data_IF_425805312955
#
_entry.id   IF_425805312955
#
_cell.length_a   1.000
_cell.length_b   1.000
_cell.length_c   1.000
_cell.angle_alpha   90.00
_cell.angle_beta   90.00
_cell.angle_gamma   90.00
#
_symmetry.space_group_name_H-M   'P 1'
#
loop_
_entity.id
_entity.type
_entity.pdbx_description
1 polymer ?
#
# COMPACT_ATOMS: atom_id res chain seq x y z
N UNK A 1 12.67 -36.13 8.93
CA UNK A 1 12.83 -35.17 8.19
C UNK A 1 14.20 -35.51 7.07
N UNK A 2 13.34 -35.35 6.26
CA UNK A 2 14.08 -35.60 5.00
C UNK A 2 15.59 -35.18 4.41
N UNK A 3 16.18 -36.15 4.14
CA UNK A 3 18.16 -35.77 4.12
C UNK A 3 18.60 -34.77 3.02
N UNK A 4 17.30 -34.57 1.71
CA UNK A 4 17.38 -33.79 0.91
C UNK A 4 17.08 -31.81 1.34
N UNK A 5 16.08 -31.64 2.29
CA UNK A 5 15.77 -30.81 3.29
C UNK A 5 17.31 -30.44 4.00
N UNK A 6 18.19 -30.85 4.25
CA UNK A 6 19.50 -31.06 5.14
C UNK A 6 20.59 -30.00 4.40
N UNK A 7 20.25 -31.07 3.41
CA UNK A 7 21.85 -30.80 2.02
C UNK A 7 21.33 -28.84 1.64
N UNK A 8 20.24 -28.88 1.22
CA UNK A 8 19.77 -27.53 0.58
C UNK A 8 20.29 -26.22 1.33
N UNK A 9 20.02 -26.55 3.11
CA UNK A 9 20.19 -26.07 4.01
C UNK A 9 21.16 -25.58 4.39
N UNK A 10 22.40 -26.53 4.17
CA UNK A 10 23.93 -26.05 4.38
C UNK A 10 24.45 -26.00 3.05
N UNK A 11 23.89 -25.96 1.66
CA UNK A 11 24.37 -25.08 0.45
C UNK A 11 24.27 -23.35 0.76
N UNK A 12 23.28 -23.46 1.24
CA UNK A 12 22.67 -22.01 1.65
C UNK A 12 23.93 -21.60 2.35
N UNK A 13 24.04 -21.69 3.56
CA UNK A 13 25.04 -21.46 4.74
C UNK A 13 26.06 -21.27 4.09
N UNK A 14 26.52 -22.43 3.48
CA UNK A 14 27.88 -22.59 2.69
C UNK A 14 28.61 -21.12 1.75
N UNK A 15 27.19 -21.10 1.30
CA UNK A 15 27.29 -19.43 -0.34
C UNK A 15 27.46 -18.35 0.95
N UNK A 16 26.77 -18.18 2.13
CA UNK A 16 26.23 -16.99 2.89
C UNK A 16 27.84 -16.77 3.46
N UNK A 17 28.61 -18.34 4.13
CA UNK A 17 29.78 -17.57 4.59
C UNK A 17 31.30 -17.45 3.79
N UNK A 18 31.21 -17.52 2.71
CA UNK A 18 32.61 -17.86 1.19
C UNK A 18 32.84 -16.90 0.92
N UNK A 19 32.33 -15.73 0.97
CA UNK A 19 32.57 -14.84 0.02
C UNK A 19 32.65 -13.28 1.19
N UNK A 20 34.04 -13.09 1.96
CA UNK A 20 34.88 -12.15 2.04
C UNK A 20 35.86 -11.25 0.84
N UNK A 21 34.70 -10.55 0.12
CA UNK A 21 35.66 -9.62 -1.06
C UNK A 21 34.20 -8.55 -1.31
N UNK A 22 34.34 -7.86 -1.50
CA UNK A 22 33.53 -6.62 -2.24
C UNK A 22 32.78 -6.31 -3.28
N UNK A 23 32.65 -7.29 -3.71
CA UNK A 23 31.14 -7.72 -5.05
C UNK A 23 30.10 -8.06 -3.89
N UNK A 24 29.21 -6.95 -3.91
CA UNK A 24 27.52 -7.33 -3.57
C UNK A 24 27.17 -8.16 -4.12
N UNK A 25 26.74 -9.72 -4.17
CA UNK A 25 26.70 -11.05 -5.20
C UNK A 25 24.93 -10.35 -4.85
N UNK A 26 24.37 -10.04 -5.53
CA UNK A 26 22.96 -9.90 -5.57
C UNK A 26 22.25 -10.87 -5.79
N UNK A 27 21.53 -11.39 -4.73
CA UNK A 27 21.21 -12.99 -4.82
C UNK A 27 19.95 -13.36 -5.21
N UNK A 28 19.28 -11.89 -5.71
CA UNK A 28 18.09 -12.49 -6.51
C UNK A 28 18.17 -11.63 -7.96
N UNK A 29 17.47 -12.13 -9.32
CA UNK A 29 17.44 -11.10 -9.92
C UNK A 29 16.15 -10.16 -10.43
N UNK A 30 15.93 -9.01 -10.40
CA UNK A 30 14.71 -8.56 -10.68
C UNK A 30 14.03 -8.98 -11.98
N UNK A 31 12.84 -9.23 -11.73
CA UNK A 31 11.88 -9.94 -13.05
C UNK A 31 10.54 -9.27 -12.95
N UNK A 32 9.58 -9.38 -13.92
CA UNK A 32 8.43 -8.63 -14.25
C UNK A 32 7.04 -9.66 -13.27
N UNK A 33 6.38 -8.88 -12.82
CA UNK A 33 5.08 -9.47 -11.82
C UNK A 33 4.55 -10.53 -12.79
N UNK A 34 4.48 -10.34 -14.25
CA UNK A 34 3.65 -11.89 -14.77
C UNK A 34 4.57 -13.38 -14.84
N UNK A 35 5.79 -12.56 -14.81
CA UNK A 35 6.77 -14.02 -14.64
C UNK A 35 6.48 -14.92 -13.43
N UNK A 36 6.08 -14.81 -12.37
CA UNK A 36 5.84 -16.19 -11.51
C UNK A 36 4.26 -16.22 -11.63
N UNK A 37 3.69 -15.98 -12.21
CA UNK A 37 2.08 -16.87 -12.42
C UNK A 37 2.56 -18.09 -13.02
N UNK A 38 2.62 -18.74 -13.31
CA UNK A 38 2.78 -20.04 -13.58
C UNK A 38 3.32 -20.56 -12.71
N UNK A 39 4.31 -20.32 -11.90
CA UNK A 39 4.31 -20.96 -10.30
C UNK A 39 3.30 -20.62 -9.33
N UNK A 40 2.75 -19.76 -9.36
CA UNK A 40 1.67 -19.28 -8.62
C UNK A 40 1.02 -20.66 -9.09
N UNK A 41 0.18 -20.13 -10.00
CA UNK A 41 -0.88 -22.04 -10.17
C UNK A 41 -0.38 -22.92 -10.02
N UNK A 42 1.43 -23.01 -10.12
CA UNK A 42 1.43 -24.47 -10.11
C UNK A 42 2.21 -24.93 -8.69
N UNK A 43 2.10 -24.23 -7.51
CA UNK A 43 1.74 -24.04 -6.06
C UNK A 43 0.29 -24.17 -5.69
N UNK A 44 -0.55 -23.83 -6.27
CA UNK A 44 -1.77 -24.14 -5.73
C UNK A 44 -2.34 -25.49 -6.27
N UNK A 45 -2.14 -26.12 -7.66
CA UNK A 45 -2.34 -27.38 -8.28
C UNK A 45 -1.93 -28.13 -7.36
N UNK A 46 -0.52 -27.81 -6.97
CA UNK A 46 -0.08 -29.53 -5.89
C UNK A 46 -0.01 -29.23 -4.64
N UNK A 47 -0.77 -28.06 -4.47
CA UNK A 47 -0.97 -27.83 -2.89
C UNK A 47 -2.57 -28.66 -2.64
N UNK A 48 -3.49 -28.72 -3.89
CA UNK A 48 -4.50 -29.43 -3.94
C UNK A 48 -5.53 -28.35 -3.78
N UNK A 49 -5.52 -26.70 -3.41
CA UNK A 49 -6.54 -25.78 -3.36
C UNK A 49 -7.58 -25.87 -4.06
N UNK A 50 -8.63 -25.64 -3.20
CA UNK A 50 -10.18 -25.49 -4.23
C UNK A 50 -10.17 -23.94 -4.41
N UNK A 51 -10.47 -23.73 -5.72
CA UNK A 51 -11.08 -22.79 -6.57
C UNK A 51 -9.66 -21.28 -5.99
N UNK A 52 -8.27 -21.84 -6.36
CA UNK A 52 -7.24 -20.86 -6.35
C UNK A 52 -7.55 -19.74 -6.89
N UNK A 53 -7.40 -18.40 -6.56
CA UNK A 53 -7.57 -17.27 -7.25
C UNK A 53 -7.14 -16.22 -6.58
N UNK A 54 -6.36 -15.23 -7.29
CA UNK A 54 -5.20 -13.87 -6.86
C UNK A 54 -6.24 -13.11 -6.54
N UNK A 55 -5.82 -12.45 -5.21
CA UNK A 55 -6.86 -11.61 -4.83
C UNK A 55 -5.91 -10.40 -4.95
N UNK A 56 -4.66 -10.46 -4.24
CA UNK A 56 -3.60 -9.28 -4.71
C UNK A 56 -1.91 -9.62 -4.93
N UNK A 57 -1.51 -8.35 -5.53
CA UNK A 57 -0.65 -8.68 -5.88
C UNK A 57 0.65 -7.30 -4.95
N UNK A 58 1.72 -7.75 -4.58
CA UNK A 58 2.55 -6.81 -3.91
C UNK A 58 4.18 -6.52 -3.75
N UNK A 59 4.74 -6.06 -3.63
CA UNK A 59 6.27 -5.55 -3.94
C UNK A 59 6.98 -4.40 -2.79
N UNK A 60 8.01 -4.57 -2.78
CA UNK A 60 8.52 -3.49 -1.69
C UNK A 60 8.69 -2.53 -2.59
N UNK A 61 8.85 -1.44 -2.57
CA UNK A 61 9.21 -0.32 -3.55
C UNK A 61 10.57 0.68 -2.56
N UNK A 62 10.84 0.30 -1.17
CA UNK A 62 11.95 0.59 -0.53
C UNK A 62 12.75 -0.37 0.56
N UNK A 63 13.81 -0.20 0.83
CA UNK A 63 13.70 -1.12 2.10
C UNK A 63 14.32 -0.39 3.27
N UNK A 64 13.92 1.10 3.14
CA UNK A 64 14.15 1.75 4.68
C UNK A 64 13.92 1.21 5.81
N UNK A 65 12.71 0.43 5.93
CA UNK A 65 11.80 -0.39 6.58
C UNK A 65 12.61 -1.70 7.20
N UNK A 66 13.23 -2.32 6.28
CA UNK A 66 13.47 -3.57 5.99
C UNK A 66 14.95 -3.68 6.74
N UNK A 67 15.66 -2.95 7.08
CA UNK A 67 17.43 -2.80 7.89
C UNK A 67 18.18 -3.81 6.56
N UNK A 68 18.80 -4.76 7.29
CA UNK A 68 19.83 -5.55 6.79
C UNK A 68 19.15 -6.20 5.65
N UNK A 69 17.93 -6.93 6.00
CA UNK A 69 17.16 -7.99 4.82
C UNK A 69 17.13 -6.95 3.63
N UNK A 70 16.67 -5.94 3.71
CA UNK A 70 16.73 -5.06 2.02
C UNK A 70 17.92 -5.32 1.32
N UNK A 71 18.86 -5.23 1.63
CA UNK A 71 20.25 -5.51 1.11
C UNK A 71 20.15 -7.12 0.97
N UNK A 72 19.92 -7.68 0.98
CA UNK A 72 19.85 -9.25 0.97
C UNK A 72 19.09 -9.77 0.07
N UNK A 73 17.44 -9.03 0.01
CA UNK A 73 16.98 -9.46 -1.15
C UNK A 73 17.73 -8.60 -2.98
N UNK A 74 18.65 -8.25 -2.87
CA UNK A 74 19.52 -7.16 -3.79
C UNK A 74 18.59 -6.13 -4.45
N UNK A 75 17.72 -5.48 -3.89
CA UNK A 75 17.25 -4.17 -3.95
C UNK A 75 15.57 -4.10 -3.88
N UNK A 76 14.89 -2.97 -4.86
CA UNK A 76 13.46 -2.74 -4.62
C UNK A 76 12.93 -2.97 -5.59
N UNK A 77 11.90 -2.68 -5.68
CA UNK A 77 11.12 -2.23 -7.32
C UNK A 77 11.64 -0.84 -8.13
N UNK A 78 12.34 -1.01 -8.76
CA UNK A 78 12.27 -0.34 -10.53
C UNK A 78 10.93 0.25 -10.75
N UNK A 79 11.27 1.27 -10.68
CA UNK A 79 10.01 2.58 -11.45
C UNK A 79 10.93 2.84 -12.99
N UNK A 80 11.96 2.59 -13.03
CA UNK A 80 12.60 2.65 -14.74
C UNK A 80 12.07 1.29 -15.22
N UNK A 81 12.23 0.36 -14.87
CA UNK A 81 11.77 -1.34 -15.56
C UNK A 81 10.51 -2.17 -15.28
N UNK A 82 10.03 -1.50 -13.91
CA UNK A 82 8.61 -2.71 -13.43
C UNK A 82 9.07 -3.44 -13.10
N UNK A 83 10.41 -3.75 -12.72
CA UNK A 83 11.44 -4.92 -12.29
C UNK A 83 11.18 -5.21 -10.73
N UNK A 84 11.00 -6.01 -9.88
CA UNK A 84 10.98 -6.48 -8.32
C UNK A 84 12.11 -7.72 -8.23
N UNK A 85 12.70 -7.44 -7.18
CA UNK A 85 13.41 -8.56 -6.55
C UNK A 85 12.80 -9.80 -6.33
N UNK A 86 11.40 -9.38 -5.42
CA UNK A 86 10.50 -10.06 -4.42
C UNK A 86 8.78 -9.85 -5.17
N UNK A 87 8.22 -10.91 -5.26
CA UNK A 87 6.84 -10.63 -6.02
C UNK A 87 5.96 -11.45 -5.02
N UNK A 88 5.26 -10.93 -4.15
CA UNK A 88 4.15 -11.59 -2.96
C UNK A 88 2.51 -11.38 -3.71
N UNK A 89 2.30 -12.95 -3.71
CA UNK A 89 0.90 -12.89 -4.23
C UNK A 89 -0.07 -13.33 -3.54
N UNK A 90 -1.24 -12.66 -2.68
CA UNK A 90 -2.23 -13.27 -2.05
C UNK A 90 -2.86 -14.00 -2.80
N UNK A 91 -3.23 -15.67 -2.37
CA UNK A 91 -4.25 -16.18 -3.25
C UNK A 91 -5.12 -16.63 -2.14
N UNK A 92 -6.61 -16.23 -2.54
CA UNK A 92 -8.26 -16.80 -2.33
C UNK A 92 -7.95 -17.86 -2.50
N UNK A 93 -8.81 -18.94 -1.43
CA UNK A 93 -9.00 -20.18 -1.68
C UNK A 93 -10.08 -20.65 -0.81
N UNK A 94 -10.66 -21.46 -1.05
CA UNK A 94 -11.96 -22.36 -0.46
C UNK A 94 -11.29 -23.36 0.40
N UNK A 95 -11.93 -23.32 2.01
CA UNK A 95 -11.23 -24.34 2.46
C UNK A 95 -11.69 -25.51 2.31
N UNK A 96 -12.04 -26.61 2.63
CA UNK A 96 -12.21 -28.17 2.74
C UNK A 96 -13.95 -27.73 3.46
N UNK A 97 -14.57 -27.09 4.45
CA UNK A 97 -15.45 -26.14 5.12
C UNK A 97 -16.46 -25.07 4.11
N UNK A 98 -15.82 -24.80 3.43
CA UNK A 98 -16.39 -23.53 1.86
C UNK A 98 -16.16 -22.43 2.79
N UNK A 99 -15.12 -22.32 3.58
CA UNK A 99 -14.91 -20.97 4.31
C UNK A 99 -13.50 -20.51 3.43
N UNK A 100 -13.49 -19.25 2.87
CA UNK A 100 -12.39 -18.53 2.32
C UNK A 100 -11.34 -18.15 3.02
N UNK A 101 -10.37 -18.49 2.82
CA UNK A 101 -8.97 -18.41 3.13
C UNK A 101 -8.10 -17.48 2.05
N UNK A 102 -7.39 -16.72 2.54
CA UNK A 102 -6.20 -16.44 2.06
C UNK A 102 -4.36 -17.07 2.32
N UNK A 103 -3.69 -17.41 1.18
CA UNK A 103 -2.87 -17.87 1.11
C UNK A 103 -1.45 -16.88 0.88
N UNK A 104 -0.17 -16.51 1.18
CA UNK A 104 0.51 -16.02 0.46
C UNK A 104 1.52 -16.46 -0.01
N UNK A 105 1.73 -15.97 -0.92
CA UNK A 105 3.30 -16.93 -2.12
C UNK A 105 4.07 -15.97 -2.43
N UNK A 106 4.98 -16.09 -1.93
CA UNK A 106 6.36 -14.90 -2.35
C UNK A 106 7.22 -15.39 -3.01
N UNK A 107 8.17 -15.47 -4.44
CA UNK A 107 8.44 -15.73 -4.97
C UNK A 107 9.69 -14.62 -5.10
N UNK A 108 11.05 -14.94 -5.54
CA UNK A 108 12.57 -14.56 -5.77
C UNK A 108 13.15 -15.04 -6.98
N UNK A 109 13.66 -14.23 -7.78
CA UNK A 109 14.32 -14.78 -9.13
C UNK A 109 15.81 -15.22 -8.60
N UNK A 110 16.16 -15.99 -8.40
CA UNK A 110 17.80 -16.49 -8.43
C UNK A 110 18.41 -16.89 -9.05
N UNK A 111 19.58 -16.47 -9.18
CA UNK A 111 20.72 -16.68 -10.46
C UNK A 111 20.82 -18.15 -10.94
N UNK A 112 20.81 -18.81 -11.98
CA UNK A 112 20.90 -20.30 -12.13
C UNK A 112 19.53 -21.14 -11.91
N UNK A 113 18.98 -21.01 -10.91
CA UNK A 113 17.90 -21.44 -10.41
C UNK A 113 16.53 -21.08 -10.58
N UNK A 114 16.40 -20.05 -11.34
CA UNK A 114 15.49 -19.26 -11.66
C UNK A 114 14.56 -18.83 -10.81
N UNK A 115 13.32 -18.50 -11.11
CA UNK A 115 12.01 -18.59 -9.77
C UNK A 115 12.20 -19.17 -8.79
N UNK A 116 12.10 -18.81 -7.20
CA UNK A 116 12.15 -20.12 -5.97
C UNK A 116 11.22 -19.51 -5.52
N UNK A 117 10.10 -20.17 -4.42
CA UNK A 117 9.30 -19.73 -3.62
C UNK A 117 10.26 -19.12 -2.68
N UNK A 118 9.90 -18.14 -1.69
CA UNK A 118 10.29 -17.95 -0.52
C UNK A 118 9.32 -17.83 0.39
N UNK A 119 9.93 -18.72 2.20
CA UNK A 119 8.93 -18.98 2.94
C UNK A 119 8.85 -17.80 3.51
N UNK A 120 7.97 -16.24 3.14
CA UNK A 120 7.83 -15.33 4.36
C UNK A 120 6.99 -16.05 6.03
N UNK A 121 7.86 -15.91 6.70
CA UNK A 121 7.71 -15.58 8.28
C UNK A 121 5.90 -15.39 8.43
N UNK A 122 5.42 -16.18 9.42
CA UNK A 122 3.85 -15.17 9.39
C UNK A 122 3.14 -14.45 10.08
N UNK A 123 4.29 -14.14 10.93
CA UNK A 123 4.29 -12.92 11.41
C UNK A 123 5.63 -11.25 11.06
N UNK A 124 5.85 -11.84 9.93
CA UNK A 124 6.24 -11.29 8.88
C UNK A 124 5.66 -10.61 7.99
N UNK A 125 4.70 -11.65 7.58
CA UNK A 125 3.70 -10.79 6.36
C UNK A 125 2.89 -9.58 6.69
N UNK A 126 2.80 -8.45 6.24
CA UNK A 126 1.84 -7.04 6.94
C UNK A 126 0.56 -7.78 6.89
N UNK A 127 -0.33 -7.11 8.00
CA UNK A 127 -1.36 -7.60 8.35
C UNK A 127 -2.42 -7.10 7.11
N UNK A 128 -2.00 -6.07 6.53
CA UNK A 128 -2.74 -5.70 5.71
C UNK A 128 -3.16 -6.86 4.53
N UNK A 129 -2.26 -7.34 4.46
CA UNK A 129 -2.37 -8.84 3.35
C UNK A 129 -3.54 -9.57 3.65
N UNK A 130 -3.78 -9.30 4.88
CA UNK A 130 -4.83 -10.22 5.16
C UNK A 130 -6.24 -9.76 4.99
N UNK A 131 -6.37 -8.61 5.10
CA UNK A 131 -7.60 -7.99 5.00
C UNK A 131 -8.19 -7.23 2.82
N UNK A 132 -7.09 -7.86 2.14
CA UNK A 132 -7.99 -7.61 0.46
C UNK A 132 -9.01 -8.43 0.49
N UNK A 133 -9.84 -7.77 -0.70
CA UNK A 133 -11.17 -8.01 -0.86
C UNK A 133 -10.90 -9.56 -1.67
N UNK A 134 -11.61 -10.40 -1.28
CA UNK A 134 -11.58 -11.81 -1.96
C UNK A 134 -11.69 -11.99 -3.18
N UNK A 135 -12.62 -10.96 -3.86
CA UNK A 135 -12.44 -10.46 -5.64
C UNK A 135 -11.30 -10.76 -6.34
N UNK A 136 -11.11 -12.12 -7.17
CA UNK A 136 -10.00 -12.30 -7.92
C UNK A 136 -9.78 -11.63 -8.79
N UNK A 137 -8.46 -11.49 -9.09
CA UNK A 137 -7.61 -10.35 -10.07
C UNK A 137 -8.00 -10.80 -11.78
N UNK A 138 -8.25 -9.94 -12.30
CA UNK A 138 -8.27 -10.60 -13.86
C UNK A 138 -6.98 -10.81 -14.25
N UNK A 139 -6.14 -11.72 -13.89
CA UNK A 139 -4.55 -11.98 -14.23
C UNK A 139 -4.23 -11.89 -15.74
N UNK A 140 -5.38 -12.71 -16.31
CA UNK A 140 -5.11 -13.33 -17.64
C UNK A 140 -4.95 -11.94 -18.77
N UNK A 141 -5.68 -10.84 -18.34
CA UNK A 141 -6.26 -10.04 -18.92
C UNK A 141 -4.98 -8.99 -18.66
N UNK A 142 -4.45 -8.18 -17.45
CA UNK A 142 -3.53 -7.84 -17.05
C UNK A 142 -2.30 -6.82 -17.82
N UNK A 143 -1.94 -5.83 -17.59
CA UNK A 143 -0.31 -5.45 -18.23
C UNK A 143 0.31 -6.18 -17.16
N UNK A 144 1.18 -6.41 -17.48
CA UNK A 144 2.59 -6.11 -17.01
C UNK A 144 3.14 -5.48 -16.12
N UNK A 145 4.01 -5.77 -15.62
CA UNK A 145 4.36 -4.05 -14.23
C UNK A 145 5.38 -3.07 -15.53
N UNK A 146 6.05 -3.83 -15.92
CA UNK A 146 6.82 -2.41 -17.45
C UNK A 146 5.81 -1.50 -18.19
N UNK A 147 4.58 -2.27 -18.22
CA UNK A 147 3.58 -1.30 -19.05
C UNK A 147 2.71 -0.49 -17.99
N UNK A 148 3.05 -0.96 -16.65
CA UNK A 148 2.00 -0.42 -15.18
C UNK A 148 3.25 1.47 -15.36
N UNK A 149 4.32 0.82 -15.21
CA UNK A 149 5.24 1.76 -15.05
C UNK A 149 5.57 2.60 -15.76
N UNK A 150 5.68 2.46 -17.11
CA UNK A 150 5.40 2.92 -18.63
C UNK A 150 4.38 3.86 -18.27
N UNK A 151 2.78 3.66 -17.76
CA UNK A 151 1.50 4.55 -18.16
C UNK A 151 1.60 5.32 -16.68
N UNK A 152 2.78 5.24 -15.95
CA UNK A 152 2.75 6.28 -14.35
C UNK A 152 3.57 6.92 -15.17
N UNK A 153 5.18 6.95 -15.74
CA UNK A 153 5.71 7.57 -15.83
C UNK A 153 4.50 8.79 -17.18
N UNK A 154 4.05 8.37 -17.77
CA UNK A 154 3.52 9.77 -18.66
C UNK A 154 2.30 10.07 -18.05
N UNK A 155 2.22 9.87 -16.87
CA UNK A 155 1.10 10.99 -16.21
C UNK A 155 1.71 12.19 -15.38
N UNK A 156 1.03 13.18 -15.99
CA UNK A 156 1.93 14.48 -16.05
C UNK A 156 1.95 14.80 -14.23
N UNK A 157 1.16 14.79 -13.78
CA UNK A 157 1.10 14.92 -12.42
C UNK A 157 2.07 14.34 -11.55
N UNK A 158 2.51 13.06 -12.26
CA UNK A 158 3.31 11.65 -11.35
C UNK A 158 5.00 12.70 -11.69
N UNK A 159 5.31 13.06 -13.25
CA UNK A 159 6.61 14.14 -14.06
C UNK A 159 6.74 14.89 -13.13
N UNK A 160 5.86 15.86 -12.96
CA UNK A 160 5.62 17.44 -12.08
C UNK A 160 6.33 17.01 -10.94
N UNK A 161 5.54 16.03 -9.86
CA UNK A 161 5.73 15.68 -8.48
C UNK A 161 7.46 15.15 -8.58
N UNK A 162 7.81 13.89 -9.43
CA UNK A 162 9.10 13.36 -9.23
C UNK A 162 10.07 14.22 -9.66
N UNK A 163 9.89 15.14 -10.31
CA UNK A 163 11.08 16.58 -10.39
C UNK A 163 11.16 17.35 -9.55
N UNK A 164 10.08 17.60 -8.85
CA UNK A 164 10.05 18.69 -7.85
C UNK A 164 10.83 18.01 -6.61
N UNK A 165 10.25 16.48 -6.47
CA UNK A 165 10.61 15.70 -4.64
C UNK A 165 11.34 14.34 -5.58
N UNK A 166 12.70 14.48 -6.12
CA UNK A 166 13.21 13.35 -6.70
C UNK A 166 14.07 11.91 -5.72
N UNK A 167 13.44 12.31 -4.38
CA UNK A 167 13.83 11.83 -2.94
C UNK A 167 13.12 10.90 -3.13
N UNK A 168 11.46 11.42 -3.28
CA UNK A 168 10.34 10.98 -2.67
C UNK A 168 10.28 9.06 -3.44
N UNK A 169 9.64 8.24 -2.38
CA UNK A 169 9.56 6.56 -2.97
C UNK A 169 8.42 5.81 -2.04
N UNK A 170 8.34 5.20 -3.23
CA UNK A 170 6.79 4.42 -2.38
C UNK A 170 7.94 3.18 -1.82
N UNK A 171 7.09 2.92 -0.56
CA UNK A 171 7.85 1.82 0.41
C UNK A 171 6.90 0.84 0.29
N UNK A 172 5.57 0.74 -0.27
CA UNK A 172 5.03 -0.59 -0.87
C UNK A 172 4.16 -0.20 -2.27
N UNK A 173 3.78 -1.13 -2.97
CA UNK A 173 3.35 -1.14 -4.48
C UNK A 173 2.37 -2.18 -4.43
N UNK A 174 1.19 -1.86 -4.52
CA UNK A 174 0.18 -2.80 -4.26
C UNK A 174 -0.98 -3.06 -5.35
N UNK A 175 -1.04 -4.10 -6.36
CA UNK A 175 -2.36 -4.43 -6.55
C UNK A 175 -3.46 -5.19 -6.18
N UNK A 176 -4.93 -4.78 -6.21
CA UNK A 176 -5.87 -5.14 -5.79
C UNK A 176 -6.93 -4.74 -6.25
N UNK A 177 -8.04 -5.09 -6.13
CA UNK A 177 -9.63 -4.68 -6.48
C UNK A 177 -9.97 -3.76 -5.51
N UNK A 178 -10.02 -2.26 -5.72
CA UNK A 178 -10.19 -1.49 -4.95
C UNK A 178 -11.40 -1.42 -4.82
N UNK A 179 -11.89 -1.18 -3.05
CA UNK A 179 -12.96 -1.38 -2.35
C UNK A 179 -14.45 0.22 -2.45
N UNK A 180 -13.93 0.83 -3.37
CA UNK A 180 -14.55 1.97 -3.77
C UNK A 180 -13.95 2.54 -4.74
N UNK A 181 -14.67 3.37 -5.43
CA UNK A 181 -14.96 4.31 -6.46
C UNK A 181 -13.67 5.52 -6.24
N UNK A 182 -12.71 5.86 -6.84
CA UNK A 182 -11.73 7.06 -6.62
C UNK A 182 -12.26 7.93 -7.37
N UNK A 183 -12.90 9.24 -6.19
CA UNK A 183 -13.05 10.52 -6.64
C UNK A 183 -12.28 11.22 -7.53
N UNK A 184 -12.92 11.97 -8.34
CA UNK A 184 -12.44 12.53 -9.76
C UNK A 184 -11.66 11.69 -11.00
N UNK A 185 -12.16 9.98 -10.38
CA UNK A 185 -11.30 9.49 -11.62
C UNK A 185 -12.49 8.68 -12.46
N UNK A 186 -12.47 7.61 -13.27
CA UNK A 186 -13.23 6.98 -13.60
C UNK A 186 -13.36 5.76 -13.11
N UNK A 187 -12.67 5.49 -12.11
CA UNK A 187 -12.61 3.92 -11.69
C UNK A 187 -13.45 3.90 -10.29
N UNK A 188 -14.18 2.60 -10.62
CA UNK A 188 -15.19 2.47 -10.03
C UNK A 188 -15.02 1.16 -9.05
N UNK A 189 -15.89 0.56 -7.87
CA UNK A 189 -15.70 -0.28 -6.96
C UNK A 189 -14.86 -1.84 -7.79
N UNK A 190 -14.45 -1.87 -7.23
CA UNK A 190 -13.63 -3.50 -8.14
C UNK A 190 -12.25 -3.80 -8.95
N UNK A 191 -12.44 -2.16 -9.37
CA UNK A 191 -11.59 -1.85 -10.49
C UNK A 191 -9.94 -2.23 -9.85
N UNK A 192 -9.47 -3.17 -10.39
CA UNK A 192 -8.40 -3.91 -10.54
C UNK A 192 -6.80 -2.44 -10.39
N UNK A 193 -7.15 -2.34 -9.62
CA UNK A 193 -5.58 -0.72 -9.14
C UNK A 193 -4.17 -1.42 -8.84
N UNK A 194 -3.21 -1.05 -9.30
CA UNK A 194 -2.13 -0.68 -8.91
C UNK A 194 -1.97 0.83 -7.38
N UNK A 195 -1.56 0.51 -6.92
CA UNK A 195 -1.08 1.60 -5.69
C UNK A 195 0.14 1.81 -5.45
N UNK A 196 0.43 2.87 -5.58
CA UNK A 196 1.85 3.66 -5.06
C UNK A 196 1.57 5.27 -4.38
N UNK A 197 2.09 4.66 -3.33
CA UNK A 197 2.11 6.05 -2.13
C UNK A 197 3.71 6.49 -2.45
N UNK A 198 3.88 7.84 -2.65
CA UNK A 198 5.37 8.19 -2.83
C UNK A 198 5.34 9.55 -1.68
N UNK A 199 6.39 9.12 -1.03
CA UNK A 199 6.95 9.86 0.59
C UNK A 199 8.12 10.40 0.54
N UNK A 200 8.51 11.27 0.66
CA UNK A 200 10.13 11.78 1.00
C UNK A 200 9.93 11.73 2.51
N UNK A 201 10.86 10.79 3.04
CA UNK A 201 10.98 10.89 4.47
C UNK A 201 12.29 11.50 5.13
N UNK A 202 13.06 12.83 4.34
CA UNK A 202 13.66 13.83 4.82
C UNK A 202 12.76 14.87 5.54
N UNK A 203 11.47 15.07 5.86
CA UNK A 203 10.38 16.22 6.43
C UNK A 203 9.52 15.59 6.58
N UNK A 204 8.90 15.74 7.78
CA UNK A 204 7.80 15.47 7.81
C UNK A 204 6.44 16.15 7.62
N UNK A 205 7.06 17.52 6.78
CA UNK A 205 5.91 18.14 5.85
C UNK A 205 6.08 17.82 4.23
N UNK A 206 6.54 16.85 4.12
CA UNK A 206 7.18 16.46 2.80
C UNK A 206 5.88 16.42 1.74
N UNK A 207 5.46 16.65 0.89
CA UNK A 207 4.38 16.28 -0.05
C UNK A 207 4.33 14.79 -0.59
N UNK A 208 3.12 14.19 -0.52
CA UNK A 208 3.14 13.18 -0.53
C UNK A 208 2.28 13.01 -1.96
N UNK A 209 2.63 11.88 -2.49
CA UNK A 209 1.29 12.00 -4.08
C UNK A 209 1.64 10.18 -3.80
N UNK A 210 -0.35 10.19 -4.09
CA UNK A 210 -1.08 8.49 -4.29
C UNK A 210 -1.03 8.88 -5.83
N UNK A 211 -1.15 7.76 -6.51
CA UNK A 211 -1.13 7.13 -8.01
C UNK A 211 -1.79 5.84 -8.02
N UNK A 212 -3.01 5.60 -8.73
CA UNK A 212 -3.47 4.20 -9.05
C UNK A 212 -3.52 4.59 -10.56
N UNK A 213 -3.06 3.02 -11.12
CA UNK A 213 -2.87 2.51 -11.87
C UNK A 213 -3.84 1.59 -12.25
N UNK A 214 -4.72 1.41 -13.55
CA UNK A 214 -5.35 0.30 -13.84
C UNK A 214 -4.96 -1.02 -14.19
N UNK A 215 -4.90 -1.85 -13.90
CA UNK A 215 -4.37 -3.27 -14.00
C UNK A 215 -4.53 -3.85 -15.64
N UNK A 216 -5.64 -3.25 -16.08
CA UNK A 216 -6.08 -3.84 -17.54
C UNK A 216 -5.68 -2.66 -18.82
N UNK A 217 -6.21 -1.54 -18.33
CA UNK A 217 -5.98 -0.57 -19.42
C UNK A 217 -4.73 0.30 -19.24
N UNK A 218 -4.15 0.40 -18.19
CA UNK A 218 -3.18 1.32 -17.76
C UNK A 218 -3.81 3.22 -17.68
N UNK A 219 -4.81 3.13 -17.60
CA UNK A 219 -5.25 4.10 -17.32
C UNK A 219 -4.77 4.66 -15.98
N UNK A 220 -4.55 5.95 -15.60
CA UNK A 220 -4.01 6.47 -14.07
C UNK A 220 -4.28 7.60 -13.64
N UNK A 221 -4.68 7.65 -12.85
CA UNK A 221 -5.56 8.70 -11.59
C UNK A 221 -3.91 9.09 -10.91
N UNK A 222 -3.42 10.10 -10.62
CA UNK A 222 -2.31 10.54 -9.36
C UNK A 222 -3.35 11.88 -8.50
N UNK A 223 -2.83 11.81 -7.50
CA UNK A 223 -3.47 13.07 -6.55
C UNK A 223 -2.39 13.65 -5.49
N UNK A 224 -1.99 14.41 -5.85
CA UNK A 224 -1.50 15.16 -5.08
C UNK A 224 -1.56 15.52 -3.03
N UNK A 225 -1.21 15.17 -2.20
CA UNK A 225 -1.49 15.02 -0.56
C UNK A 225 -2.24 16.53 -0.68
N UNK A 226 -1.14 17.71 -1.41
CA UNK A 226 -1.55 18.79 -1.10
C UNK A 226 -3.14 19.50 -1.97
N UNK A 227 -3.37 18.77 -3.03
CA UNK A 227 -4.79 18.94 -3.04
C UNK A 227 -6.08 17.62 -2.97
N UNK A 228 -5.32 17.03 -1.98
CA UNK A 228 -7.13 16.32 -1.24
C UNK A 228 -7.58 17.41 0.35
N UNK A 229 -6.99 18.59 0.28
CA UNK A 229 -7.03 19.76 1.28
C UNK A 229 -7.77 20.68 0.70
N UNK A 230 -8.63 20.39 -0.81
CA UNK A 230 -8.64 21.74 -0.84
C UNK A 230 -9.71 21.49 -2.07
N UNK A 231 -11.12 20.75 -1.71
CA UNK A 231 -12.11 20.75 -2.83
C UNK A 231 -12.97 22.68 -2.03
N UNK A 232 -12.25 23.34 -2.53
CA UNK A 232 -12.53 24.76 -2.57
C UNK A 232 -11.36 25.99 -2.09
N UNK A 233 -10.64 26.15 -3.07
CA UNK A 233 -9.78 27.54 -3.16
C UNK A 233 -10.87 28.43 -3.74
N UNK A 234 -11.86 28.77 -3.67
CA UNK A 234 -12.67 29.76 -3.41
C UNK A 234 -13.31 30.26 -2.34
N UNK A 235 -12.29 30.62 -1.37
CA UNK A 235 -12.75 31.49 -0.13
C UNK A 235 -11.50 31.64 0.75
N UNK A 236 -10.81 32.75 1.17
CA UNK A 236 -9.92 32.94 1.53
C UNK A 236 -10.56 32.82 3.16
N UNK A 237 -10.96 32.53 3.90
CA UNK A 237 -10.94 32.60 6.09
C UNK A 237 -10.52 31.56 6.27
N UNK A 238 -9.76 31.54 7.42
CA UNK A 238 -8.39 30.74 8.16
C UNK A 238 -10.22 29.30 8.84
N UNK A 239 -10.80 28.91 8.54
CA UNK A 239 -11.41 27.63 8.99
C UNK A 239 -10.74 26.74 9.03
N UNK A 240 -9.58 26.68 9.97
CA UNK A 240 -8.69 25.17 9.69
C UNK A 240 -9.02 24.59 10.60
N UNK A 241 -9.75 22.88 10.65
CA UNK A 241 -9.46 21.96 11.39
C UNK A 241 -7.99 21.31 11.44
N UNK A 242 -7.31 21.32 13.12
CA UNK A 242 -6.11 21.25 13.51
C UNK A 242 -5.89 20.17 14.21
N UNK A 243 -5.40 19.24 14.15
CA UNK A 243 -4.62 18.17 14.96
C UNK A 243 -3.80 18.80 16.26
N UNK A 244 -3.68 19.02 17.46
CA UNK A 244 -3.05 19.45 18.31
C UNK A 244 -2.38 18.33 18.52
N UNK A 245 -0.87 17.83 18.50
CA UNK A 245 0.15 16.77 18.67
C UNK A 245 -0.09 15.93 17.09
N UNK A 246 0.37 15.88 16.29
CA UNK A 246 0.28 15.13 15.39
C UNK A 246 1.82 14.68 14.93
N UNK A 247 1.87 13.06 14.69
CA UNK A 247 1.28 12.28 15.01
C UNK A 247 0.63 11.77 16.65
N UNK A 248 -0.42 11.83 16.57
CA UNK A 248 -1.02 10.75 18.30
C UNK A 248 -0.44 9.28 18.42
N UNK A 249 0.42 9.88 19.47
CA UNK A 249 1.48 8.87 19.99
C UNK A 249 0.26 7.76 20.45
N UNK A 250 0.82 6.27 20.02
CA UNK A 250 0.21 4.79 21.38
C UNK A 250 -0.22 5.52 22.13
N UNK A 251 -1.77 5.02 22.62
CA UNK A 251 -2.18 4.62 23.92
C UNK A 251 -2.65 6.83 24.39
N UNK A 252 -2.83 7.79 23.43
CA UNK A 252 -3.06 9.07 23.65
C UNK A 252 -4.59 9.18 22.93
N UNK A 253 -4.83 9.87 23.47
CA UNK A 253 -5.62 10.96 22.64
C UNK A 253 -5.64 11.90 22.03
N UNK A 254 -5.91 12.05 20.70
CA UNK A 254 -6.15 13.33 19.75
C UNK A 254 -6.89 14.38 20.72
N UNK A 255 -6.35 15.86 19.87
CA UNK A 255 -7.35 16.85 20.19
C UNK A 255 -7.51 17.30 18.96
N UNK A 256 -8.77 17.12 18.28
CA UNK A 256 -9.14 18.32 17.04
C UNK A 256 -9.82 19.21 17.68
N UNK A 257 -8.92 20.53 16.95
CA UNK A 257 -9.68 21.53 17.08
C UNK A 257 -10.06 22.26 15.64
N UNK A 258 -10.82 23.19 15.89
CA UNK A 258 -11.86 23.88 14.87
C UNK A 258 -12.49 25.38 15.08
N UNK A 259 -12.67 26.38 14.48
CA UNK A 259 -13.15 27.70 14.49
C UNK A 259 -14.51 27.29 14.83
N UNK A 260 -14.82 28.34 16.01
CA UNK A 260 -16.01 28.67 16.23
C UNK A 260 -17.37 28.49 15.55
N UNK A 261 -17.79 27.46 15.27
CA UNK A 261 -19.10 26.82 14.45
C UNK A 261 -20.27 27.61 14.97
N UNK A 262 -20.51 28.09 13.64
CA UNK A 262 -22.29 28.95 13.38
C UNK A 262 -23.60 27.92 13.12
N UNK A 263 -24.01 27.28 14.05
CA UNK A 263 -25.47 26.50 13.40
C UNK A 263 -25.06 25.34 13.58
N UNK A 264 -25.90 24.31 13.03
CA UNK A 264 -25.38 23.14 13.24
C UNK A 264 -24.30 22.47 12.47
N UNK A 265 -23.17 21.24 13.16
CA UNK A 265 -22.00 21.04 12.78
C UNK A 265 -21.73 19.44 13.58
N UNK A 266 -21.05 18.44 12.47
CA UNK A 266 -21.21 17.21 12.96
C UNK A 266 -19.70 16.83 12.43
N UNK A 267 -18.98 16.38 13.18
CA UNK A 267 -17.53 15.72 12.77
C UNK A 267 -17.78 14.17 12.40
N UNK A 268 -17.33 13.53 11.68
CA UNK A 268 -16.82 12.54 11.37
C UNK A 268 -15.56 11.92 11.28
N UNK A 269 -15.02 10.75 12.02
CA UNK A 269 -13.65 10.30 11.62
C UNK A 269 -13.62 9.33 10.52
N UNK A 270 -12.95 8.90 9.35
CA UNK A 270 -12.80 8.37 8.55
C UNK A 270 -11.99 7.39 8.67
N UNK A 271 -11.74 6.34 8.57
CA UNK A 271 -10.25 5.26 7.83
C UNK A 271 -10.32 5.80 6.31
N UNK A 272 -9.02 5.06 6.40
CA UNK A 272 -8.34 5.20 4.93
C UNK A 272 -9.44 4.56 3.54
N UNK A 273 -10.78 3.66 4.43
CA UNK A 273 -11.14 3.44 3.70
C UNK A 273 -12.72 3.59 3.15
N UNK A 274 -12.99 5.29 3.96
CA UNK A 274 -13.96 6.14 3.74
C UNK A 274 -14.84 5.30 5.08
N UNK A 275 -14.80 4.48 5.68
CA UNK A 275 -16.03 3.83 6.84
C UNK A 275 -15.93 5.00 7.83
N UNK A 276 -17.21 5.58 8.13
CA UNK A 276 -16.81 6.77 10.17
C UNK A 276 -16.39 4.97 10.83
N UNK A 277 -15.74 5.52 11.55
CA UNK A 277 -15.16 5.16 12.37
C UNK A 277 -15.44 5.92 13.72
N UNK A 278 -16.01 6.88 13.69
CA UNK A 278 -16.65 7.73 15.15
C UNK A 278 -17.28 8.76 14.55
N UNK A 279 -18.21 9.22 15.34
CA UNK A 279 -18.78 10.39 14.88
C UNK A 279 -19.43 11.47 15.81
N UNK A 280 -19.29 12.75 15.70
CA UNK A 280 -19.66 13.70 16.80
C UNK A 280 -20.69 14.16 16.31
N UNK A 281 -21.73 14.22 16.53
CA UNK A 281 -22.86 15.03 16.38
C UNK A 281 -23.44 16.16 16.93
N UNK A 282 -23.92 17.09 16.66
CA UNK A 282 -24.56 18.31 17.59
C UNK A 282 -23.78 19.21 18.28
N UNK A 283 -22.12 19.53 17.68
CA UNK A 283 -21.64 20.06 18.37
C UNK A 283 -22.20 22.11 18.39
N UNK A 284 -22.04 22.02 19.96
CA UNK A 284 -22.73 23.58 20.18
C UNK A 284 -21.87 24.26 19.92
N UNK A 285 -22.45 25.46 20.21
CA UNK A 285 -21.83 26.56 19.08
C UNK A 285 -20.18 27.34 19.56
N UNK A 286 -20.29 26.93 21.20
CA UNK A 286 -19.15 27.57 22.42
C UNK A 286 -17.98 26.09 22.00
N UNK A 287 -18.06 25.31 21.27
CA UNK A 287 -17.07 24.53 21.73
C UNK A 287 -15.95 24.62 20.16
N UNK A 288 -14.96 24.81 20.11
CA UNK A 288 -13.73 24.71 19.17
C UNK A 288 -12.44 23.94 19.53
N UNK A 289 -12.77 22.75 20.23
CA UNK A 289 -12.17 21.67 20.12
C UNK A 289 -13.07 20.21 20.39
N UNK A 290 -12.30 19.01 20.27
CA UNK A 290 -12.89 17.98 20.69
C UNK A 290 -11.79 17.09 21.18
N UNK A 291 -11.78 16.09 21.59
CA UNK A 291 -11.38 14.68 22.18
C UNK A 291 -11.42 13.77 21.57
N UNK A 292 -10.55 13.11 20.43
CA UNK A 292 -11.10 12.16 19.62
C UNK A 292 -10.82 10.89 20.77
N UNK A 293 -11.41 9.89 20.50
CA UNK A 293 -11.24 8.32 21.26
C UNK A 293 -10.33 8.12 21.27
N UNK A 294 -9.51 6.62 21.67
CA UNK A 294 -8.73 5.91 20.87
C UNK A 294 -9.04 5.21 19.93
N UNK A 295 -7.85 5.80 18.93
CA UNK A 295 -8.24 5.07 17.79
C UNK A 295 -7.26 3.23 17.46
N UNK A 296 -7.20 2.80 16.99
CA UNK A 296 -6.03 2.04 16.41
C UNK A 296 -5.15 2.22 15.83
N UNK A 297 -3.61 1.93 15.51
CA UNK A 297 -2.60 2.84 14.80
C UNK A 297 -3.78 2.65 13.51
N UNK A 298 -3.26 3.50 12.81
CA UNK A 298 -3.39 3.83 11.17
C UNK A 298 -3.62 5.23 11.13
N UNK A 299 -3.85 5.55 9.39
CA UNK A 299 -4.16 7.01 8.80
C UNK A 299 -6.00 7.35 8.76
N UNK A 300 -6.35 8.29 9.41
CA UNK A 300 -7.71 8.93 9.37
C UNK A 300 -7.90 10.00 9.08
N UNK A 301 -9.27 10.39 8.96
CA UNK A 301 -9.65 11.45 8.10
C UNK A 301 -11.10 12.00 9.26
N UNK A 302 -10.33 13.14 10.00
CA UNK A 302 -11.74 13.95 10.44
C UNK A 302 -12.53 15.20 9.34
N UNK A 303 -13.49 14.94 9.12
CA UNK A 303 -13.96 15.84 8.31
C UNK A 303 -15.61 16.30 9.18
N UNK A 304 -15.77 18.05 9.24
CA UNK A 304 -16.17 18.75 9.38
C UNK A 304 -17.44 19.13 8.31
N UNK A 305 -18.79 18.58 8.99
CA UNK A 305 -19.98 19.29 8.00
C UNK A 305 -20.24 20.45 8.92
N UNK A 306 -20.47 21.39 8.48
CA UNK A 306 -21.04 22.76 8.91
C UNK A 306 -22.24 23.19 7.52
N UNK A 307 -22.94 23.24 7.92
CA UNK A 307 -24.53 23.49 7.07
C UNK A 307 -23.92 23.16 5.68
N UNK A 308 -23.91 22.11 5.50
CA UNK A 308 -23.63 21.62 4.08
C UNK A 308 -21.91 21.85 3.26
N UNK A 309 -21.48 22.85 4.18
CA UNK A 309 -19.90 22.65 3.46
C UNK A 309 -19.02 21.74 4.38
N UNK A 310 -18.39 21.36 3.52
CA UNK A 310 -17.03 20.39 4.37
C UNK A 310 -16.08 20.89 4.62
N UNK A 311 -15.36 20.36 5.75
CA UNK A 311 -13.87 20.83 5.83
C UNK A 311 -13.32 19.10 6.47
N UNK A 312 -12.30 19.46 5.63
CA UNK A 312 -11.36 17.83 6.65
C UNK A 312 -9.68 17.77 6.31
N UNK A 313 -9.34 16.77 7.56
CA UNK A 313 -8.03 17.01 7.85
C UNK A 313 -7.79 15.29 7.90
N UNK A 314 -6.22 15.22 7.28
CA UNK A 314 -6.01 13.96 7.56
C UNK A 314 -4.99 14.19 9.00
N UNK A 315 -5.18 12.87 9.67
CA UNK A 315 -3.94 12.19 10.46
C UNK A 315 -3.44 11.08 11.18
N UNK A 316 -2.95 10.76 11.78
CA UNK A 316 -2.02 9.33 11.78
C UNK A 316 -1.85 9.33 13.16
N UNK A 317 -2.66 7.78 13.88
CA UNK A 317 -2.71 7.31 15.18
C UNK A 317 -1.31 6.35 15.40
N UNK A 318 -0.60 6.87 16.42
CA UNK A 318 0.67 5.58 16.32
C UNK A 318 0.27 4.49 17.60
#
# INVERSE_FOLDING_TARGET
MSSKKFTLLVILSCLLFGITSNASAQLTQPYLVKEALPNVKKVASDSGWINPSISAIATIGDTAGLGETGGLLGGVFDLKTGRSPVWIYVVSITDANGNPQSKILTFVKVPFLGLQQFPIPADAAPDELGSFSQDSLPVSKMLNSDAIINALNTNKLYQDFSKVNPKAKSSFISLFPFPFPILGSSFTEGSPLWFFNFEDDSDSLSPTMSCFVHAVTGETFCVDSGTFVSVNDEISQESSLRILSHPIAHGMNGILTFPVISGNAQIEIMDLFGRTVCSFGHIQTSTSSITLPQLLPGVYVARLNQEGTYSSIRFIQQ
#
